data_IF_496020864809
#
_entry.id   IF_496020864809
#
_cell.length_a   1.000
_cell.length_b   1.000
_cell.length_c   1.000
_cell.angle_alpha   90.00
_cell.angle_beta   90.00
_cell.angle_gamma   90.00
#
_symmetry.space_group_name_H-M   'P 1'
#
loop_
_entity.id
_entity.type
_entity.pdbx_description
1 polymer ?
#
# COMPACT_ATOMS: atom_id res chain seq x y z
N UNK A 1 -3.91 -14.36 27.28
CA UNK A 1 -3.74 -14.76 25.68
C UNK A 1 -4.42 -13.83 24.72
N UNK A 2 -3.16 -12.91 24.26
CA UNK A 2 -3.76 -11.89 23.35
C UNK A 2 -4.60 -12.35 21.88
N UNK A 3 -5.69 -12.30 21.83
CA UNK A 3 -6.48 -12.05 20.62
C UNK A 3 -5.50 -11.60 19.92
N UNK A 4 -5.58 -12.85 18.82
CA UNK A 4 -5.35 -12.32 17.31
C UNK A 4 -6.03 -11.25 17.18
N UNK A 5 -5.00 -10.36 16.65
CA UNK A 5 -5.56 -8.81 16.12
C UNK A 5 -6.05 -9.34 14.91
N UNK A 6 -7.86 -9.27 14.38
CA UNK A 6 -7.76 -9.25 12.93
C UNK A 6 -7.69 -8.42 11.70
N UNK A 7 -6.90 -8.66 11.39
CA UNK A 7 -6.39 -7.88 10.07
C UNK A 7 -7.70 -7.60 9.30
N UNK A 8 -8.14 -6.40 9.07
CA UNK A 8 -9.58 -6.21 8.12
C UNK A 8 -8.78 -5.88 6.30
N UNK A 9 -9.67 -6.11 5.60
CA UNK A 9 -8.70 -6.07 4.14
C UNK A 9 -9.11 -4.51 4.12
N UNK A 10 -8.41 -3.94 3.60
CA UNK A 10 -7.87 -2.37 3.42
C UNK A 10 -8.80 -2.15 2.57
N UNK A 11 -10.22 -0.95 3.12
CA UNK A 11 -11.17 -0.74 2.02
C UNK A 11 -10.76 -0.49 0.70
N UNK A 12 -11.76 -0.30 -0.56
CA UNK A 12 -11.63 0.29 -1.79
C UNK A 12 -11.19 1.86 -1.93
N UNK A 13 -10.36 2.15 -2.16
CA UNK A 13 -9.67 3.86 -1.76
C UNK A 13 -8.08 3.67 -2.87
N UNK A 14 -7.86 4.69 -2.41
CA UNK A 14 -6.38 5.31 -3.11
C UNK A 14 -6.05 5.78 -2.03
N UNK A 15 -4.44 5.28 -1.68
CA UNK A 15 -4.07 4.99 -0.50
C UNK A 15 -2.27 5.58 -0.70
N UNK A 16 -1.63 6.32 0.20
CA UNK A 16 -0.12 6.21 -0.16
C UNK A 16 -0.39 5.12 1.45
N UNK A 17 0.79 3.95 0.76
CA UNK A 17 1.02 3.31 1.61
C UNK A 17 2.70 3.22 2.01
N UNK A 18 3.07 3.07 3.61
CA UNK A 18 4.19 3.07 4.14
C UNK A 18 4.34 1.85 4.84
N UNK A 19 5.74 0.81 4.32
CA UNK A 19 6.26 -0.13 5.01
C UNK A 19 6.57 -0.25 6.40
N UNK A 20 6.14 -0.96 7.15
CA UNK A 20 7.01 -0.97 8.38
C UNK A 20 7.98 -1.18 8.40
N UNK A 21 8.72 -0.91 9.28
CA UNK A 21 10.65 -0.32 9.35
C UNK A 21 11.04 -2.21 9.49
N UNK A 22 10.88 -2.98 9.79
CA UNK A 22 10.98 -4.29 10.22
C UNK A 22 10.75 -5.17 8.57
N UNK A 23 10.22 -4.60 7.79
CA UNK A 23 9.88 -5.21 6.58
C UNK A 23 11.16 -5.74 5.66
N UNK A 24 11.67 -7.07 5.70
CA UNK A 24 12.81 -7.37 4.96
C UNK A 24 12.66 -6.99 3.56
N UNK A 25 13.51 -5.94 3.26
CA UNK A 25 13.65 -5.12 1.67
C UNK A 25 14.64 -5.77 0.77
N UNK A 26 14.85 -7.58 1.61
CA UNK A 26 15.56 -8.21 0.02
C UNK A 26 15.28 -9.34 -0.19
N UNK A 27 13.31 -9.59 -0.29
CA UNK A 27 13.23 -10.62 -0.91
C UNK A 27 12.75 -10.75 -2.27
N UNK A 28 12.80 -11.58 -3.32
CA UNK A 28 12.14 -11.54 -4.35
C UNK A 28 10.64 -11.23 -4.93
N UNK A 29 10.27 -10.56 -4.08
CA UNK A 29 8.78 -10.18 -4.02
C UNK A 29 8.89 -8.92 -4.21
N UNK A 30 9.56 -7.82 -5.10
CA UNK A 30 9.42 -6.64 -5.50
C UNK A 30 8.85 -5.50 -3.91
N UNK A 31 9.23 -5.93 -2.77
CA UNK A 31 9.18 -5.02 -2.05
C UNK A 31 9.58 -3.45 -1.78
N UNK A 32 11.06 -3.29 -2.30
CA UNK A 32 12.31 -2.73 -2.16
C UNK A 32 11.14 -0.85 -3.34
N UNK A 33 10.54 -1.88 -4.25
CA UNK A 33 9.84 -0.90 -5.26
C UNK A 33 8.94 -0.09 -4.40
N UNK A 34 8.13 -0.60 -3.09
CA UNK A 34 6.78 0.45 -2.68
C UNK A 34 8.05 1.36 -1.19
N UNK A 35 9.29 1.28 -1.46
CA UNK A 35 10.03 1.58 -0.11
C UNK A 35 10.38 3.19 -0.67
N UNK A 36 10.44 4.16 0.25
CA UNK A 36 9.77 4.83 1.19
C UNK A 36 8.49 4.44 1.50
N UNK A 37 7.42 4.88 0.31
CA UNK A 37 5.85 4.68 0.24
C UNK A 37 5.97 4.55 -0.90
N UNK A 38 4.25 4.04 -1.38
CA UNK A 38 4.30 4.57 -2.43
C UNK A 38 2.84 4.40 -2.85
N UNK A 39 2.39 5.31 -4.19
CA UNK A 39 0.71 5.19 -4.08
C UNK A 39 0.00 3.67 -4.42
N UNK A 40 -0.64 3.57 -3.95
CA UNK A 40 -1.42 2.68 -3.59
C UNK A 40 -3.23 2.49 -4.24
N UNK A 41 -3.93 1.79 -5.08
CA UNK A 41 -4.98 1.51 -5.05
C UNK A 41 -5.53 0.19 -4.78
N UNK A 42 -6.84 0.21 -3.88
CA UNK A 42 -7.63 -0.83 -3.64
C UNK A 42 -8.38 -0.93 -3.35
N UNK A 43 -8.89 -2.13 -4.35
CA UNK A 43 -10.70 -2.57 -4.78
C UNK A 43 -11.47 -3.26 -3.52
N UNK A 44 -10.72 -3.69 -2.12
CA UNK A 44 -11.26 -4.04 -0.97
C UNK A 44 -10.65 -5.98 -1.11
N UNK A 45 -10.36 -5.72 -2.02
CA UNK A 45 -9.57 -7.42 -2.61
C UNK A 45 -8.08 -7.60 -2.49
N UNK A 46 -7.62 -6.66 -3.72
CA UNK A 46 -6.58 -6.47 -3.68
C UNK A 46 -5.66 -4.75 -3.71
N UNK A 47 -4.72 -5.22 -3.96
CA UNK A 47 -4.08 -3.45 -3.62
C UNK A 47 -2.89 -3.23 -4.99
N UNK A 48 -3.28 -2.12 -5.86
CA UNK A 48 -2.01 -2.33 -6.49
C UNK A 48 -1.31 -0.98 -6.37
N UNK A 49 0.06 -1.13 -6.37
CA UNK A 49 0.96 -0.22 -5.83
C UNK A 49 1.77 0.21 -7.13
N UNK A 50 1.63 1.89 -7.48
CA UNK A 50 2.12 2.48 -8.52
C UNK A 50 3.37 3.42 -7.79
N UNK A 51 4.15 3.39 -8.66
CA UNK A 51 5.38 4.24 -8.51
C UNK A 51 5.76 5.01 -9.78
N UNK A 52 5.79 6.29 -10.36
CA UNK A 52 6.33 7.08 -11.17
C UNK A 52 4.89 6.76 -12.08
N UNK A 53 3.80 6.18 -11.85
CA UNK A 53 2.38 6.05 -12.85
C UNK A 53 2.25 4.69 -13.47
N UNK A 54 3.09 3.61 -13.12
CA UNK A 54 3.09 2.33 -13.56
C UNK A 54 3.36 1.51 -12.50
N UNK A 55 2.67 0.47 -12.47
CA UNK A 55 1.84 -0.66 -11.65
C UNK A 55 3.62 -1.56 -11.49
N UNK A 56 4.34 -1.18 -9.98
CA UNK A 56 4.93 -1.83 -9.84
C UNK A 56 4.59 -3.21 -8.73
N UNK A 57 3.78 -3.47 -8.65
CA UNK A 57 3.48 -4.54 -7.77
C UNK A 57 2.18 -4.88 -7.15
N UNK A 58 1.66 -5.60 -6.46
CA UNK A 58 0.17 -6.11 -6.27
C UNK A 58 0.07 -7.55 -5.57
N UNK A 59 -0.52 -7.02 -4.47
CA UNK A 59 -0.79 -7.67 -3.43
C UNK A 59 -2.48 -8.00 -2.43
N UNK A 60 -2.84 -9.11 -2.10
CA UNK A 60 -4.41 -8.88 -1.11
C UNK A 60 -3.97 -7.77 -0.56
N UNK A 61 -5.35 -7.66 -0.24
CA UNK A 61 -5.89 -6.10 0.62
C UNK A 61 -5.48 -6.75 2.08
N UNK A 62 -5.58 -7.84 2.44
CA UNK A 62 -5.43 -8.24 3.75
C UNK A 62 -3.79 -8.23 4.09
N UNK A 63 -2.95 -8.37 3.15
CA UNK A 63 -1.47 -8.76 3.55
C UNK A 63 -1.59 -7.18 3.28
N UNK A 64 -1.88 -6.19 2.42
CA UNK A 64 -1.12 -4.98 2.41
C UNK A 64 -1.56 -4.15 4.34
N UNK A 65 -2.76 -4.81 4.94
CA UNK A 65 -3.11 -4.05 5.72
C UNK A 65 -2.28 -4.63 7.02
N UNK A 66 -1.86 -5.70 6.69
CA UNK A 66 -1.10 -6.46 7.94
C UNK A 66 0.61 -5.58 8.02
N UNK A 67 1.07 -5.26 6.72
CA UNK A 67 2.38 -5.02 6.25
C UNK A 67 2.59 -3.05 6.43
N UNK A 68 1.71 -2.55 5.75
CA UNK A 68 1.55 -1.20 5.47
C UNK A 68 0.88 -0.34 6.37
N UNK A 69 1.31 0.87 6.39
CA UNK A 69 0.05 1.87 7.25
C UNK A 69 -0.09 2.82 6.05
N UNK A 70 -1.28 3.03 5.88
CA UNK A 70 -2.15 3.98 4.84
C UNK A 70 -2.70 5.26 4.81
N UNK A 71 -2.45 6.03 4.34
CA UNK A 71 -2.89 7.31 4.47
C UNK A 71 -4.13 7.37 3.63
N UNK A 72 -5.05 7.99 3.51
CA UNK A 72 -5.74 8.35 2.63
C UNK A 72 -5.56 9.33 2.08
N UNK A 73 -5.09 8.98 0.46
CA UNK A 73 -4.62 10.60 -0.39
C UNK A 73 -6.21 11.06 -0.94
N UNK A 74 -6.71 12.26 -0.14
CA UNK A 74 -7.41 13.12 -0.89
C UNK A 74 -7.03 13.64 -2.31
N UNK A 75 -7.99 12.99 -2.80
CA UNK A 75 -7.58 13.31 -4.45
C UNK A 75 -7.15 14.95 -4.99
N UNK A 76 -7.15 15.82 -4.03
CA UNK A 76 -7.03 17.35 -4.12
C UNK A 76 -5.85 17.57 -4.71
N UNK A 77 -4.85 17.23 -4.96
CA UNK A 77 -3.69 17.47 -5.77
C UNK A 77 -3.39 17.10 -6.94
N UNK A 78 -4.05 16.94 -7.67
CA UNK A 78 -3.41 17.21 -9.10
C UNK A 78 -3.32 18.96 -9.63
N UNK A 79 -1.90 19.15 -8.86
CA UNK A 79 -1.77 20.48 -9.14
C UNK A 79 -1.93 20.88 -10.98
N UNK A 80 -2.96 21.24 -11.58
CA UNK A 80 -3.00 21.96 -12.42
C UNK A 80 -1.59 23.10 -12.72
N UNK A 81 -0.42 22.02 -13.35
CA UNK A 81 0.54 23.01 -13.86
C UNK A 81 0.46 24.06 -14.95
N UNK A 82 0.00 24.64 -15.72
CA UNK A 82 -0.39 25.39 -16.62
C UNK A 82 0.95 25.77 -17.14
#
# INVERSE_FOLDING_TARGET
MSMPKTIEPLPKGRYWATPHASFPLDGPNGHDEVFPGAHCVSDGKWVIFYKDGEEVWACNAIYAAAHFDFAAVSSACASTAD
#
